data_IF_079605985625
#
_entry.id   IF_079605985625
#
_cell.length_a   1.000
_cell.length_b   1.000
_cell.length_c   1.000
_cell.angle_alpha   90.00
_cell.angle_beta   90.00
_cell.angle_gamma   90.00
#
_symmetry.space_group_name_H-M   'P 1'
#
loop_
_entity.id
_entity.type
_entity.pdbx_description
1 polymer ?
2 non-polymer ?
3 water ?
#
# COMPACT_ATOMS: atom_id res chain seq x y z
N UNK A 1 -6.97 0.41 -3.95
CA UNK A 1 -7.92 1.54 -3.85
C UNK A 1 -8.39 2.05 -5.21
N UNK A 2 -7.69 1.72 -6.30
CA UNK A 2 -7.89 2.19 -7.69
C UNK A 2 -7.14 1.28 -8.67
N UNK A 3 -7.21 1.51 -10.01
CA UNK A 3 -6.73 0.54 -11.01
C UNK A 3 -5.21 0.26 -10.99
N UNK A 4 -4.42 1.21 -10.53
CA UNK A 4 -2.96 1.05 -10.31
C UNK A 4 -2.71 0.02 -9.22
N UNK A 5 -3.42 0.14 -8.13
CA UNK A 5 -3.32 -0.80 -6.99
C UNK A 5 -3.84 -2.18 -7.42
N UNK A 6 -4.86 -2.21 -8.26
CA UNK A 6 -5.39 -3.48 -8.84
C UNK A 6 -4.28 -4.24 -9.60
N UNK A 7 -3.57 -3.57 -10.51
CA UNK A 7 -2.50 -4.22 -11.29
C UNK A 7 -1.40 -4.68 -10.31
N UNK A 8 -0.99 -3.80 -9.40
CA UNK A 8 0.09 -4.13 -8.44
C UNK A 8 -0.30 -5.38 -7.65
N UNK A 9 -1.53 -5.44 -7.12
CA UNK A 9 -2.00 -6.58 -6.32
C UNK A 9 -1.96 -7.86 -7.16
N UNK A 10 -2.36 -7.75 -8.41
CA UNK A 10 -2.40 -8.95 -9.30
C UNK A 10 -0.98 -9.51 -9.46
N UNK A 11 0.01 -8.65 -9.58
CA UNK A 11 1.43 -9.07 -9.66
C UNK A 11 1.86 -9.66 -8.33
N UNK A 12 1.58 -9.00 -7.20
CA UNK A 12 2.06 -9.50 -5.91
C UNK A 12 1.49 -10.87 -5.60
N UNK A 13 0.21 -11.10 -5.94
CA UNK A 13 -0.53 -12.31 -5.47
C UNK A 13 -0.04 -13.53 -6.25
N UNK A 14 0.56 -13.39 -7.41
CA UNK A 14 0.95 -14.56 -8.21
C UNK A 14 2.44 -14.59 -8.55
N UNK A 15 3.14 -13.46 -8.56
CA UNK A 15 4.50 -13.39 -9.15
C UNK A 15 5.53 -12.93 -8.11
N UNK A 16 5.28 -13.08 -6.82
CA UNK A 16 6.30 -12.79 -5.79
C UNK A 16 6.48 -13.95 -4.83
N UNK A 17 7.70 -14.00 -4.29
CA UNK A 17 8.06 -14.93 -3.19
C UNK A 17 8.84 -14.09 -2.20
N UNK A 18 8.99 -14.60 -0.99
CA UNK A 18 9.92 -13.98 -0.01
C UNK A 18 11.26 -14.69 -0.15
N UNK A 19 12.29 -13.95 -0.53
CA UNK A 19 13.66 -14.52 -0.64
C UNK A 19 14.47 -14.11 0.59
N UNK A 20 15.23 -15.07 1.13
CA UNK A 20 16.10 -14.80 2.29
C UNK A 20 17.53 -15.23 1.93
N UNK A 21 18.48 -14.30 1.99
CA UNK A 21 19.93 -14.58 1.86
C UNK A 21 20.57 -14.23 3.21
N UNK A 22 21.88 -14.34 3.28
CA UNK A 22 22.65 -13.96 4.50
C UNK A 22 22.61 -12.46 4.69
N UNK A 23 22.19 -11.69 3.70
CA UNK A 23 22.10 -10.21 3.79
C UNK A 23 20.66 -9.72 4.05
N UNK A 24 19.66 -10.59 4.27
CA UNK A 24 18.30 -10.19 4.68
C UNK A 24 17.18 -10.90 3.94
N UNK A 25 15.96 -10.45 4.22
CA UNK A 25 14.73 -10.85 3.53
C UNK A 25 14.41 -9.81 2.46
N UNK A 26 14.10 -10.26 1.24
CA UNK A 26 13.79 -9.39 0.09
C UNK A 26 12.49 -9.85 -0.57
N UNK A 27 11.69 -8.89 -1.01
CA UNK A 27 10.66 -9.13 -2.04
C UNK A 27 11.43 -9.64 -3.28
N UNK A 28 10.92 -10.69 -3.89
CA UNK A 28 11.53 -11.27 -5.11
C UNK A 28 10.42 -11.48 -6.13
N UNK A 29 10.63 -10.88 -7.27
CA UNK A 29 9.72 -10.96 -8.46
C UNK A 29 10.08 -12.18 -9.31
N UNK A 30 9.10 -13.06 -9.47
CA UNK A 30 9.20 -14.17 -10.45
C UNK A 30 8.71 -13.70 -11.81
N UNK A 31 9.47 -13.98 -12.86
CA UNK A 31 9.21 -13.40 -14.20
C UNK A 31 8.60 -14.45 -15.14
N UNK A 32 9.18 -15.65 -15.18
CA UNK A 32 8.64 -16.75 -16.02
C UNK A 32 9.37 -18.02 -15.58
N UNK A 33 8.75 -19.19 -15.83
CA UNK A 33 9.37 -20.51 -15.56
C UNK A 33 9.91 -20.46 -14.11
N UNK A 34 11.20 -20.71 -13.88
CA UNK A 34 11.74 -20.70 -12.50
C UNK A 34 12.73 -19.53 -12.39
N UNK A 35 12.54 -18.47 -13.16
CA UNK A 35 13.46 -17.31 -13.28
C UNK A 35 12.84 -16.16 -12.49
N UNK A 36 13.63 -15.63 -11.57
CA UNK A 36 13.22 -14.47 -10.74
C UNK A 36 14.33 -13.41 -10.70
N UNK A 37 14.05 -12.26 -10.11
CA UNK A 37 15.06 -11.19 -9.96
C UNK A 37 15.12 -10.72 -8.52
N UNK A 38 16.27 -10.18 -8.18
CA UNK A 38 16.51 -9.66 -6.80
C UNK A 38 17.59 -8.61 -6.94
N UNK A 39 17.69 -7.61 -6.04
CA UNK A 39 18.84 -6.71 -6.11
C UNK A 39 20.16 -7.45 -5.90
N UNK A 40 21.19 -6.99 -6.64
CA UNK A 40 22.51 -7.66 -6.61
C UNK A 40 23.11 -7.58 -5.20
N UNK A 41 22.82 -6.52 -4.45
CA UNK A 41 23.36 -6.44 -3.06
C UNK A 41 22.78 -7.51 -2.12
N UNK A 42 21.77 -8.29 -2.52
CA UNK A 42 21.32 -9.46 -1.74
C UNK A 42 22.41 -10.53 -1.68
N UNK A 43 23.40 -10.52 -2.58
CA UNK A 43 24.55 -11.47 -2.60
C UNK A 43 24.08 -12.92 -2.63
N UNK A 44 23.29 -13.27 -3.65
CA UNK A 44 22.74 -14.63 -3.81
C UNK A 44 23.91 -15.61 -3.93
N UNK A 45 23.85 -16.72 -3.20
CA UNK A 45 24.83 -17.81 -3.30
C UNK A 45 24.27 -19.05 -3.94
N UNK A 46 24.77 -20.22 -3.53
CA UNK A 46 24.43 -21.51 -4.11
C UNK A 46 23.09 -22.01 -3.55
N UNK A 47 22.70 -21.49 -2.38
CA UNK A 47 21.45 -21.85 -1.64
C UNK A 47 20.77 -20.53 -1.22
N UNK A 48 19.45 -20.50 -1.38
CA UNK A 48 18.61 -19.35 -0.99
C UNK A 48 17.36 -19.91 -0.30
N UNK A 49 16.72 -19.16 0.61
CA UNK A 49 15.43 -19.57 1.20
C UNK A 49 14.31 -18.85 0.42
N UNK A 50 13.30 -19.61 -0.04
CA UNK A 50 12.15 -19.10 -0.83
C UNK A 50 10.92 -19.46 0.00
N UNK A 51 10.22 -18.46 0.56
CA UNK A 51 9.06 -18.72 1.45
C UNK A 51 9.51 -19.71 2.53
N UNK A 52 10.71 -19.52 3.09
CA UNK A 52 11.30 -20.28 4.23
C UNK A 52 11.61 -21.75 3.88
N UNK A 53 11.71 -22.06 2.60
CA UNK A 53 12.13 -23.40 2.10
C UNK A 53 13.53 -23.32 1.45
N UNK A 54 14.42 -24.18 1.90
CA UNK A 54 15.80 -24.27 1.37
C UNK A 54 15.74 -24.65 -0.10
N UNK A 55 16.33 -23.82 -0.95
CA UNK A 55 16.21 -23.95 -2.42
C UNK A 55 17.60 -23.79 -3.08
N UNK A 56 17.96 -24.73 -3.93
CA UNK A 56 19.22 -24.64 -4.67
C UNK A 56 19.09 -23.60 -5.76
N UNK A 57 20.14 -22.79 -5.93
CA UNK A 57 20.25 -21.81 -7.03
C UNK A 57 20.90 -22.50 -8.23
N UNK A 58 20.18 -22.62 -9.34
CA UNK A 58 20.72 -23.32 -10.53
C UNK A 58 21.63 -22.37 -11.29
N UNK A 59 21.37 -21.06 -11.26
CA UNK A 59 22.16 -20.03 -11.98
C UNK A 59 21.89 -18.69 -11.33
N UNK A 60 22.89 -17.82 -11.26
CA UNK A 60 22.70 -16.44 -10.78
C UNK A 60 23.60 -15.54 -11.61
N UNK A 61 23.05 -14.49 -12.21
CA UNK A 61 23.86 -13.59 -13.07
C UNK A 61 23.60 -12.13 -12.68
N UNK A 62 24.63 -11.49 -12.14
CA UNK A 62 24.59 -10.06 -11.81
C UNK A 62 24.74 -9.28 -13.09
N UNK A 63 23.70 -8.59 -13.53
CA UNK A 63 23.72 -7.91 -14.85
C UNK A 63 24.57 -6.63 -14.79
N UNK A 64 25.23 -6.35 -15.91
CA UNK A 64 25.98 -5.10 -16.13
C UNK A 64 25.65 -4.63 -17.54
N UNK A 65 25.68 -3.32 -17.80
CA UNK A 65 25.49 -2.85 -19.18
C UNK A 65 26.77 -3.04 -20.01
N UNK A 66 26.65 -2.69 -21.29
CA UNK A 66 27.76 -2.96 -22.23
C UNK A 66 28.91 -1.97 -22.01
N UNK A 67 28.75 -0.92 -21.18
CA UNK A 67 29.92 -0.17 -20.60
C UNK A 67 30.53 -0.90 -19.39
N UNK A 68 30.08 -2.09 -19.01
CA UNK A 68 30.58 -2.87 -17.85
C UNK A 68 30.27 -2.03 -16.60
N UNK A 69 29.10 -1.38 -16.56
CA UNK A 69 28.59 -0.67 -15.36
C UNK A 69 27.50 -1.52 -14.68
N UNK A 70 27.53 -1.60 -13.37
CA UNK A 70 26.53 -2.30 -12.55
C UNK A 70 25.09 -1.87 -12.94
N UNK A 71 24.16 -2.83 -13.08
CA UNK A 71 22.70 -2.51 -13.20
C UNK A 71 21.92 -2.86 -11.91
N UNK A 72 22.55 -3.50 -10.92
CA UNK A 72 21.94 -3.85 -9.60
C UNK A 72 20.84 -4.88 -9.73
N UNK A 73 20.69 -5.56 -10.88
CA UNK A 73 19.71 -6.67 -11.03
C UNK A 73 20.52 -7.98 -11.05
N UNK A 74 20.12 -8.93 -10.23
CA UNK A 74 20.61 -10.33 -10.40
C UNK A 74 19.44 -11.19 -10.86
N UNK A 75 19.64 -11.95 -11.93
CA UNK A 75 18.64 -12.91 -12.43
C UNK A 75 18.99 -14.24 -11.83
N UNK A 76 18.02 -14.87 -11.15
CA UNK A 76 18.25 -16.15 -10.45
C UNK A 76 17.36 -17.21 -11.07
N UNK A 77 17.91 -18.37 -11.40
CA UNK A 77 17.07 -19.53 -11.73
C UNK A 77 17.01 -20.44 -10.51
N UNK A 78 15.81 -20.76 -9.99
CA UNK A 78 15.58 -21.49 -8.73
C UNK A 78 15.29 -22.96 -9.03
N UNK A 79 15.84 -23.88 -8.25
CA UNK A 79 15.47 -25.32 -8.32
C UNK A 79 14.16 -25.54 -7.57
N UNK A 80 13.09 -24.95 -8.09
CA UNK A 80 11.73 -24.97 -7.49
C UNK A 80 10.87 -25.96 -8.28
N UNK A 81 9.85 -26.54 -7.63
CA UNK A 81 8.99 -27.53 -8.28
C UNK A 81 7.80 -26.90 -8.97
N UNK A 82 7.79 -25.57 -9.16
CA UNK A 82 6.59 -24.88 -9.66
C UNK A 82 7.08 -23.71 -10.50
N UNK A 83 6.43 -23.43 -11.63
CA UNK A 83 6.72 -22.25 -12.48
C UNK A 83 5.91 -21.03 -12.05
N UNK A 84 6.48 -19.86 -12.35
CA UNK A 84 5.78 -18.57 -12.24
C UNK A 84 4.88 -18.40 -13.45
N UNK A 85 3.78 -17.71 -13.25
CA UNK A 85 3.02 -17.13 -14.39
C UNK A 85 3.96 -16.29 -15.24
N UNK A 86 3.95 -16.46 -16.55
CA UNK A 86 4.82 -15.67 -17.43
C UNK A 86 4.27 -14.25 -17.54
N UNK A 87 5.01 -13.27 -17.00
CA UNK A 87 4.67 -11.82 -17.06
C UNK A 87 5.62 -11.04 -17.96
N UNK A 88 6.39 -11.68 -18.84
CA UNK A 88 7.36 -10.92 -19.67
C UNK A 88 6.65 -9.92 -20.58
N UNK A 89 5.41 -10.19 -21.00
CA UNK A 89 4.66 -9.24 -21.86
C UNK A 89 4.30 -7.95 -21.12
N UNK A 90 4.51 -7.85 -19.78
CA UNK A 90 4.26 -6.61 -19.02
C UNK A 90 5.56 -5.80 -18.85
N UNK A 91 6.68 -6.26 -19.41
CA UNK A 91 7.97 -5.56 -19.24
C UNK A 91 8.11 -4.56 -20.37
N UNK A 92 8.61 -3.36 -20.06
CA UNK A 92 8.94 -2.35 -21.07
C UNK A 92 10.07 -2.81 -21.97
N UNK A 93 10.02 -2.37 -23.23
CA UNK A 93 11.13 -2.68 -24.15
C UNK A 93 12.23 -1.63 -24.07
N UNK A 94 11.94 -0.41 -23.64
CA UNK A 94 12.94 0.69 -23.67
C UNK A 94 12.97 1.45 -22.35
N UNK A 95 14.05 2.21 -22.15
CA UNK A 95 14.20 3.12 -21.00
C UNK A 95 13.14 4.20 -21.15
N UNK A 96 12.51 4.62 -20.07
CA UNK A 96 11.38 5.56 -20.13
C UNK A 96 11.13 6.19 -18.77
N UNK A 97 10.38 7.29 -18.79
CA UNK A 97 9.75 7.93 -17.61
C UNK A 97 8.30 7.46 -17.53
N UNK A 98 7.71 7.51 -16.35
CA UNK A 98 6.35 6.99 -16.10
C UNK A 98 5.57 7.94 -15.21
N UNK A 99 4.25 7.90 -15.35
CA UNK A 99 3.36 8.55 -14.35
C UNK A 99 2.70 7.51 -13.40
N UNK A 100 2.43 7.94 -12.18
CA UNK A 100 1.48 7.31 -11.23
C UNK A 100 1.87 5.85 -11.00
N UNK A 101 3.06 5.62 -10.47
CA UNK A 101 3.56 4.24 -10.18
C UNK A 101 3.20 3.84 -8.75
N UNK A 102 3.21 2.53 -8.51
CA UNK A 102 3.04 1.90 -7.17
C UNK A 102 4.26 1.05 -6.91
N UNK A 103 4.76 1.16 -5.70
CA UNK A 103 5.84 0.28 -5.16
C UNK A 103 5.20 -0.69 -4.20
N UNK A 104 5.36 -1.99 -4.43
CA UNK A 104 4.69 -3.05 -3.63
C UNK A 104 5.74 -3.98 -3.01
N UNK A 105 5.57 -4.27 -1.72
CA UNK A 105 6.52 -5.05 -0.90
C UNK A 105 5.77 -6.13 -0.19
N UNK A 106 6.38 -7.31 -0.08
CA UNK A 106 5.81 -8.39 0.76
C UNK A 106 6.94 -9.14 1.46
N UNK A 107 7.16 -8.83 2.75
CA UNK A 107 8.14 -9.58 3.58
C UNK A 107 7.48 -9.89 4.93
N UNK A 108 8.19 -10.62 5.81
CA UNK A 108 7.79 -10.78 7.25
C UNK A 108 7.61 -9.41 7.94
N UNK A 109 8.46 -8.44 7.68
CA UNK A 109 8.44 -7.08 8.30
C UNK A 109 7.32 -6.22 7.69
N UNK A 110 7.11 -6.33 6.38
CA UNK A 110 6.15 -5.46 5.66
C UNK A 110 5.26 -6.32 4.77
N UNK A 111 4.29 -7.08 5.33
CA UNK A 111 3.33 -7.82 4.51
C UNK A 111 2.26 -6.93 3.85
N UNK A 112 1.98 -7.24 2.58
CA UNK A 112 0.84 -6.60 1.89
C UNK A 112 0.99 -5.08 1.88
N UNK A 113 2.18 -4.58 1.61
CA UNK A 113 2.48 -3.14 1.58
C UNK A 113 2.40 -2.61 0.16
N UNK A 114 1.66 -1.52 -0.06
CA UNK A 114 1.55 -0.84 -1.34
C UNK A 114 1.74 0.66 -1.12
N UNK A 115 2.55 1.31 -1.94
CA UNK A 115 2.88 2.76 -1.81
C UNK A 115 2.69 3.47 -3.14
N UNK A 116 1.78 4.48 -3.25
CA UNK A 116 1.66 5.28 -4.46
C UNK A 116 2.82 6.30 -4.45
N UNK A 117 3.78 6.10 -5.33
CA UNK A 117 5.02 6.92 -5.34
C UNK A 117 4.94 8.06 -6.32
N UNK A 118 3.93 8.14 -7.20
CA UNK A 118 3.76 9.24 -8.14
C UNK A 118 4.64 9.11 -9.33
N UNK A 119 5.18 10.23 -9.78
CA UNK A 119 5.95 10.33 -11.03
C UNK A 119 7.29 9.59 -10.89
N UNK A 120 7.66 8.84 -11.91
CA UNK A 120 8.97 8.13 -11.95
C UNK A 120 9.84 8.73 -13.05
N UNK A 121 11.02 9.25 -12.70
CA UNK A 121 11.98 9.85 -13.65
C UNK A 121 13.00 8.79 -14.11
N UNK A 122 13.33 8.81 -15.39
CA UNK A 122 14.53 8.09 -15.91
C UNK A 122 15.73 8.89 -15.43
N UNK A 123 16.25 8.52 -14.29
CA UNK A 123 17.33 9.26 -13.56
C UNK A 123 18.68 8.97 -14.23
N UNK A 124 18.90 7.70 -14.58
CA UNK A 124 20.10 7.23 -15.28
C UNK A 124 21.20 6.82 -14.32
N UNK A 125 22.24 7.64 -14.21
CA UNK A 125 23.41 7.34 -13.37
C UNK A 125 23.10 7.60 -11.91
N UNK A 126 23.51 6.68 -11.04
CA UNK A 126 23.46 6.85 -9.57
C UNK A 126 24.69 6.18 -8.98
N UNK A 127 25.32 6.89 -8.05
CA UNK A 127 26.36 6.29 -7.18
C UNK A 127 25.65 5.63 -6.02
N UNK A 128 25.35 4.33 -6.16
CA UNK A 128 24.51 3.56 -5.22
C UNK A 128 25.37 2.84 -4.20
N UNK A 129 25.41 3.36 -2.97
CA UNK A 129 26.28 2.73 -1.96
C UNK A 129 27.75 2.74 -2.36
N UNK A 130 28.21 3.75 -3.08
CA UNK A 130 29.60 3.80 -3.61
C UNK A 130 29.80 3.09 -4.96
N UNK A 131 28.77 2.41 -5.50
CA UNK A 131 28.92 1.68 -6.77
C UNK A 131 28.27 2.43 -7.93
N UNK A 132 29.01 2.88 -8.97
CA UNK A 132 28.39 3.50 -10.13
C UNK A 132 27.34 2.53 -10.73
N UNK A 133 26.15 3.03 -10.92
CA UNK A 133 25.00 2.18 -11.36
C UNK A 133 24.28 2.91 -12.47
N UNK A 134 23.83 2.20 -13.49
CA UNK A 134 23.06 2.80 -14.60
C UNK A 134 21.59 2.35 -14.59
N UNK A 135 20.80 2.95 -15.47
CA UNK A 135 19.36 2.61 -15.69
C UNK A 135 18.54 2.72 -14.40
N UNK A 136 18.79 3.74 -13.61
CA UNK A 136 18.05 3.99 -12.35
C UNK A 136 16.81 4.85 -12.62
N UNK A 137 15.71 4.40 -12.04
CA UNK A 137 14.42 5.14 -11.95
C UNK A 137 14.39 5.83 -10.60
N UNK A 138 13.81 7.03 -10.55
CA UNK A 138 13.70 7.75 -9.25
C UNK A 138 12.25 8.18 -9.01
N UNK A 139 11.85 8.08 -7.74
CA UNK A 139 10.52 8.57 -7.26
C UNK A 139 10.75 9.33 -5.97
N UNK A 140 9.88 10.33 -5.72
CA UNK A 140 10.03 11.22 -4.55
C UNK A 140 9.20 10.65 -3.42
N UNK A 141 9.62 9.51 -2.89
CA UNK A 141 9.04 8.92 -1.67
C UNK A 141 10.18 8.47 -0.75
N UNK A 142 10.07 8.75 0.57
CA UNK A 142 11.07 8.36 1.57
C UNK A 142 10.99 6.88 1.94
N UNK A 143 11.48 6.05 1.01
CA UNK A 143 11.58 4.59 1.19
C UNK A 143 12.61 4.25 2.28
N UNK A 144 12.48 3.06 2.87
CA UNK A 144 13.21 2.63 4.07
C UNK A 144 13.74 1.23 3.88
N UNK A 145 14.72 0.87 4.71
CA UNK A 145 15.26 -0.50 4.84
C UNK A 145 14.07 -1.45 4.96
N UNK A 146 14.16 -2.57 4.23
CA UNK A 146 13.08 -3.57 4.15
C UNK A 146 12.33 -3.52 2.82
N UNK A 147 12.49 -2.46 2.01
CA UNK A 147 11.69 -2.30 0.77
C UNK A 147 12.49 -2.74 -0.46
N UNK A 148 13.78 -3.07 -0.33
CA UNK A 148 14.58 -3.51 -1.50
C UNK A 148 13.97 -4.79 -2.06
N UNK A 149 13.91 -4.83 -3.39
CA UNK A 149 13.27 -5.93 -4.14
C UNK A 149 11.82 -5.59 -4.43
N UNK A 150 11.28 -4.54 -3.79
CA UNK A 150 9.88 -4.17 -4.03
C UNK A 150 9.61 -3.97 -5.48
N UNK A 151 8.40 -4.27 -5.94
CA UNK A 151 8.08 -4.19 -7.38
C UNK A 151 7.51 -2.82 -7.71
N UNK A 152 8.03 -2.20 -8.75
CA UNK A 152 7.49 -0.91 -9.25
C UNK A 152 6.63 -1.18 -10.46
N UNK A 153 5.35 -0.75 -10.43
CA UNK A 153 4.39 -1.01 -11.52
C UNK A 153 3.67 0.30 -11.88
N UNK A 154 3.23 0.34 -13.12
CA UNK A 154 2.09 1.19 -13.53
C UNK A 154 0.98 0.26 -13.97
N UNK A 155 -0.20 0.81 -14.32
CA UNK A 155 -1.24 -0.04 -14.96
C UNK A 155 -0.61 -0.69 -16.20
N UNK A 156 -0.62 -2.00 -16.21
CA UNK A 156 -0.22 -2.83 -17.35
C UNK A 156 1.27 -2.96 -17.47
N UNK A 157 2.12 -2.27 -16.65
CA UNK A 157 3.59 -2.47 -16.81
C UNK A 157 4.35 -2.73 -15.49
N UNK A 158 5.25 -3.69 -15.53
CA UNK A 158 6.20 -3.98 -14.42
C UNK A 158 7.52 -3.34 -14.80
N UNK A 159 7.94 -2.24 -14.13
CA UNK A 159 8.97 -1.35 -14.73
C UNK A 159 10.30 -1.43 -13.97
N UNK A 160 10.34 -1.97 -12.75
CA UNK A 160 11.59 -1.94 -11.97
C UNK A 160 11.47 -2.65 -10.65
N UNK A 161 12.61 -2.77 -9.96
CA UNK A 161 12.65 -3.30 -8.58
C UNK A 161 13.46 -2.29 -7.74
N UNK A 162 12.93 -2.01 -6.54
CA UNK A 162 13.50 -1.01 -5.59
C UNK A 162 14.90 -1.48 -5.17
N UNK A 163 15.91 -0.59 -5.23
CA UNK A 163 17.32 -0.99 -4.87
C UNK A 163 17.92 0.01 -3.86
N UNK A 164 17.29 1.14 -3.56
CA UNK A 164 17.87 2.03 -2.55
C UNK A 164 17.14 3.34 -2.38
N UNK A 165 17.69 4.20 -1.53
CA UNK A 165 17.06 5.52 -1.27
C UNK A 165 18.03 6.44 -0.57
N UNK A 166 17.71 7.74 -0.49
CA UNK A 166 18.62 8.71 0.20
C UNK A 166 17.89 9.36 1.37
N UNK A 167 16.78 8.79 1.83
CA UNK A 167 15.96 9.40 2.90
C UNK A 167 14.81 10.23 2.37
N UNK A 168 14.92 10.88 1.20
CA UNK A 168 13.85 11.69 0.57
C UNK A 168 13.37 11.07 -0.76
N UNK A 169 14.30 10.53 -1.52
CA UNK A 169 14.02 9.84 -2.83
C UNK A 169 14.22 8.32 -2.69
N UNK A 170 13.52 7.56 -3.54
CA UNK A 170 13.74 6.12 -3.72
C UNK A 170 14.20 5.85 -5.13
N UNK A 171 14.94 4.76 -5.29
CA UNK A 171 15.58 4.39 -6.58
C UNK A 171 15.28 2.93 -6.91
N UNK A 172 14.93 2.72 -8.18
CA UNK A 172 14.67 1.34 -8.67
C UNK A 172 15.57 1.06 -9.86
N UNK A 173 15.99 -0.19 -10.02
CA UNK A 173 16.65 -0.66 -11.25
C UNK A 173 15.59 -1.01 -12.27
N UNK A 174 15.79 -0.57 -13.50
CA UNK A 174 14.85 -0.86 -14.60
C UNK A 174 14.76 -2.36 -14.84
N UNK A 175 13.57 -2.81 -15.19
CA UNK A 175 13.41 -4.13 -15.85
C UNK A 175 13.09 -3.87 -17.33
N UNK A 176 13.81 -4.54 -18.20
CA UNK A 176 13.63 -4.49 -19.66
C UNK A 176 13.33 -5.90 -20.17
N UNK A 177 12.45 -5.98 -21.16
CA UNK A 177 12.09 -7.26 -21.81
C UNK A 177 13.34 -8.01 -22.28
N UNK A 178 14.35 -7.29 -22.78
CA UNK A 178 15.59 -7.90 -23.33
C UNK A 178 16.42 -8.64 -22.30
N UNK A 179 16.19 -8.44 -20.99
CA UNK A 179 16.94 -9.20 -19.97
C UNK A 179 16.46 -10.66 -19.89
N UNK A 180 15.30 -10.99 -20.42
CA UNK A 180 14.58 -12.29 -20.16
C UNK A 180 14.19 -13.00 -21.45
N UNK A 181 14.92 -12.74 -22.53
CA UNK A 181 14.80 -13.54 -23.78
C UNK A 181 15.53 -14.86 -23.52
N UNK A 182 14.88 -15.99 -23.81
CA UNK A 182 15.37 -17.36 -23.48
C UNK A 182 15.97 -17.98 -24.76
N UNK B 2 7.74 -0.31 11.84
CA UNK B 2 7.85 -0.56 13.32
C UNK B 2 6.71 -1.43 13.85
N UNK B 3 6.31 -1.25 15.14
CA UNK B 3 5.03 -1.77 15.64
C UNK B 3 3.79 -1.10 14.97
N UNK B 4 4.01 -0.07 14.14
CA UNK B 4 2.98 0.60 13.31
C UNK B 4 2.22 -0.40 12.44
N UNK B 5 2.94 -1.32 11.79
CA UNK B 5 2.31 -2.38 10.93
C UNK B 5 1.58 -3.42 11.76
N UNK B 6 2.12 -3.87 12.90
CA UNK B 6 1.38 -4.73 13.83
C UNK B 6 0.04 -4.09 14.19
N UNK B 7 0.10 -2.82 14.62
CA UNK B 7 -1.08 -2.07 15.10
C UNK B 7 -2.13 -2.01 13.98
N UNK B 8 -1.72 -1.64 12.78
CA UNK B 8 -2.64 -1.49 11.63
C UNK B 8 -3.28 -2.87 11.37
N UNK B 9 -2.49 -3.95 11.40
CA UNK B 9 -3.06 -5.30 11.17
C UNK B 9 -4.05 -5.71 12.25
N UNK B 10 -3.79 -5.40 13.54
CA UNK B 10 -4.64 -5.77 14.69
C UNK B 10 -5.99 -5.06 14.57
N UNK B 11 -5.95 -3.80 14.13
CA UNK B 11 -7.21 -3.03 13.91
C UNK B 11 -7.96 -3.56 12.69
N UNK B 12 -7.23 -3.86 11.62
CA UNK B 12 -7.81 -4.46 10.37
C UNK B 12 -8.55 -5.76 10.75
N UNK B 13 -7.87 -6.67 11.43
CA UNK B 13 -8.36 -8.05 11.65
C UNK B 13 -9.65 -8.05 12.47
N UNK B 14 -9.73 -7.30 13.55
CA UNK B 14 -10.88 -7.41 14.45
C UNK B 14 -11.91 -6.29 14.23
N UNK B 15 -11.49 -5.13 13.73
CA UNK B 15 -12.37 -3.94 13.73
C UNK B 15 -12.74 -3.43 12.33
N UNK B 16 -12.37 -4.08 11.23
CA UNK B 16 -12.67 -3.57 9.87
C UNK B 16 -13.55 -4.57 9.14
N UNK B 17 -14.67 -4.11 8.60
CA UNK B 17 -15.63 -4.93 7.81
C UNK B 17 -15.85 -4.29 6.45
N UNK B 18 -16.40 -5.05 5.50
CA UNK B 18 -16.71 -4.50 4.15
C UNK B 18 -18.18 -4.05 4.16
N UNK B 19 -18.42 -2.77 3.95
CA UNK B 19 -19.79 -2.21 3.95
C UNK B 19 -20.16 -1.94 2.49
N UNK B 20 -21.38 -2.29 2.08
CA UNK B 20 -21.82 -2.03 0.70
C UNK B 20 -23.14 -1.27 0.78
N UNK B 21 -23.13 -0.05 0.26
CA UNK B 21 -24.32 0.82 0.10
C UNK B 21 -24.74 0.77 -1.37
N UNK B 22 -25.73 1.61 -1.71
CA UNK B 22 -26.17 1.78 -3.12
C UNK B 22 -24.97 2.21 -3.98
N UNK B 23 -23.96 2.88 -3.41
CA UNK B 23 -22.81 3.43 -4.17
C UNK B 23 -21.69 2.39 -4.34
N UNK B 24 -21.73 1.29 -3.66
CA UNK B 24 -20.71 0.23 -3.74
C UNK B 24 -20.00 0.02 -2.40
N UNK B 25 -18.74 -0.42 -2.45
CA UNK B 25 -18.07 -0.99 -1.25
C UNK B 25 -17.15 0.06 -0.62
N UNK B 26 -17.19 0.04 0.71
CA UNK B 26 -16.39 0.96 1.54
C UNK B 26 -15.76 0.16 2.67
N UNK B 27 -14.51 0.50 3.00
CA UNK B 27 -13.86 0.05 4.24
C UNK B 27 -14.57 0.66 5.46
N UNK B 28 -15.11 -0.15 6.31
CA UNK B 28 -15.91 0.36 7.46
C UNK B 28 -15.14 0.00 8.74
N UNK B 29 -15.01 0.96 9.68
CA UNK B 29 -14.43 0.73 11.01
C UNK B 29 -15.53 0.55 12.06
N UNK B 30 -15.56 -0.62 12.69
CA UNK B 30 -16.37 -0.83 13.90
C UNK B 30 -15.64 -0.31 15.14
N UNK B 31 -16.33 0.48 15.96
CA UNK B 31 -15.68 1.22 17.08
C UNK B 31 -15.99 0.55 18.44
N UNK B 32 -17.22 0.21 18.68
CA UNK B 32 -17.68 -0.50 19.92
C UNK B 32 -19.11 -0.97 19.74
N UNK B 33 -19.55 -1.96 20.53
CA UNK B 33 -20.95 -2.45 20.44
C UNK B 33 -21.34 -2.69 18.97
N UNK B 34 -22.45 -2.09 18.49
CA UNK B 34 -22.82 -2.24 17.06
C UNK B 34 -22.66 -0.89 16.34
N UNK B 35 -21.72 -0.08 16.81
CA UNK B 35 -21.47 1.29 16.29
C UNK B 35 -20.26 1.30 15.38
N UNK B 36 -20.42 1.80 14.15
CA UNK B 36 -19.34 1.83 13.15
C UNK B 36 -19.33 3.21 12.48
N UNK B 37 -18.29 3.48 11.72
CA UNK B 37 -18.14 4.75 10.95
C UNK B 37 -17.85 4.43 9.50
N UNK B 38 -18.30 5.34 8.65
CA UNK B 38 -18.15 5.24 7.18
C UNK B 38 -18.17 6.67 6.67
N UNK B 39 -17.52 7.01 5.53
CA UNK B 39 -17.63 8.37 5.00
C UNK B 39 -19.07 8.74 4.66
N UNK B 40 -19.44 10.00 4.88
CA UNK B 40 -20.82 10.47 4.60
C UNK B 40 -21.15 10.27 3.11
N UNK B 41 -20.16 10.41 2.20
CA UNK B 41 -20.44 10.22 0.75
C UNK B 41 -20.88 8.81 0.42
N UNK B 42 -20.80 7.82 1.34
CA UNK B 42 -21.28 6.44 1.06
C UNK B 42 -22.82 6.39 0.95
N UNK B 43 -23.50 7.41 1.42
CA UNK B 43 -24.99 7.55 1.29
C UNK B 43 -25.65 6.32 1.91
N UNK B 44 -25.40 6.12 3.20
CA UNK B 44 -26.01 5.01 3.95
C UNK B 44 -27.54 5.16 3.96
N UNK B 45 -28.23 4.05 3.71
CA UNK B 45 -29.70 4.02 3.70
C UNK B 45 -30.25 3.30 4.89
N UNK B 46 -31.40 2.68 4.70
CA UNK B 46 -32.09 1.94 5.79
C UNK B 46 -31.43 0.56 5.92
N UNK B 47 -30.87 0.07 4.82
CA UNK B 47 -30.26 -1.30 4.73
C UNK B 47 -28.84 -1.11 4.22
N UNK B 48 -27.93 -1.91 4.72
CA UNK B 48 -26.52 -1.97 4.27
C UNK B 48 -26.08 -3.44 4.24
N UNK B 49 -25.11 -3.76 3.40
CA UNK B 49 -24.45 -5.09 3.44
C UNK B 49 -23.17 -5.00 4.28
N UNK B 50 -22.99 -5.93 5.21
CA UNK B 50 -21.78 -6.01 6.10
C UNK B 50 -21.17 -7.40 5.85
N UNK B 51 -20.03 -7.45 5.16
CA UNK B 51 -19.42 -8.75 4.75
C UNK B 51 -20.47 -9.58 3.99
N UNK B 52 -21.23 -8.92 3.11
CA UNK B 52 -22.14 -9.53 2.11
C UNK B 52 -23.43 -9.98 2.79
N UNK B 53 -23.66 -9.61 4.06
CA UNK B 53 -24.91 -9.89 4.81
C UNK B 53 -25.82 -8.66 4.82
N UNK B 54 -27.03 -8.77 4.29
CA UNK B 54 -28.09 -7.73 4.44
C UNK B 54 -28.29 -7.41 5.92
N UNK B 55 -28.14 -6.13 6.31
CA UNK B 55 -28.16 -5.66 7.72
C UNK B 55 -28.98 -4.36 7.84
N UNK B 56 -29.94 -4.35 8.75
CA UNK B 56 -30.74 -3.14 9.01
C UNK B 56 -29.81 -2.10 9.65
N UNK B 57 -29.89 -0.86 9.17
CA UNK B 57 -29.21 0.29 9.87
C UNK B 57 -30.22 0.92 10.82
N UNK B 58 -30.01 0.77 12.12
CA UNK B 58 -30.98 1.26 13.13
C UNK B 58 -30.92 2.79 13.21
N UNK B 59 -29.74 3.37 13.01
CA UNK B 59 -29.51 4.81 13.15
C UNK B 59 -28.32 5.21 12.29
N UNK B 60 -28.41 6.37 11.65
CA UNK B 60 -27.29 6.98 10.91
C UNK B 60 -27.24 8.46 11.25
N UNK B 61 -26.06 8.93 11.63
CA UNK B 61 -25.82 10.35 11.96
C UNK B 61 -24.68 10.89 11.10
N UNK B 62 -25.02 11.83 10.21
CA UNK B 62 -24.02 12.55 9.37
C UNK B 62 -23.41 13.66 10.23
N UNK B 63 -22.24 13.43 10.81
CA UNK B 63 -21.70 14.29 11.87
C UNK B 63 -21.38 15.70 11.36
N UNK B 64 -21.68 16.66 12.22
CA UNK B 64 -21.32 18.08 12.04
C UNK B 64 -20.80 18.61 13.37
N UNK B 65 -19.94 19.62 13.32
CA UNK B 65 -19.38 20.16 14.57
C UNK B 65 -20.28 21.29 15.09
N UNK B 66 -19.81 21.96 16.13
CA UNK B 66 -20.64 22.98 16.83
C UNK B 66 -20.66 24.31 16.05
N UNK B 67 -19.86 24.46 14.97
CA UNK B 67 -20.03 25.55 14.00
C UNK B 67 -21.06 25.16 12.92
N UNK B 68 -21.71 23.99 13.07
CA UNK B 68 -22.68 23.48 12.08
C UNK B 68 -21.98 23.28 10.75
N UNK B 69 -20.78 22.70 10.78
CA UNK B 69 -19.99 22.39 9.58
C UNK B 69 -19.86 20.87 9.48
N UNK B 70 -19.97 20.39 8.25
CA UNK B 70 -19.76 18.96 7.92
C UNK B 70 -18.41 18.48 8.42
N UNK B 71 -18.42 17.22 8.91
CA UNK B 71 -17.18 16.45 9.24
C UNK B 71 -16.93 15.26 8.31
N UNK B 72 -17.92 14.91 7.47
CA UNK B 72 -17.81 13.83 6.47
C UNK B 72 -17.70 12.44 7.13
N UNK B 73 -18.04 12.30 8.39
CA UNK B 73 -18.13 10.98 9.08
C UNK B 73 -19.60 10.72 9.32
N UNK B 74 -20.09 9.54 8.97
CA UNK B 74 -21.40 9.05 9.38
C UNK B 74 -21.22 7.92 10.39
N UNK B 75 -21.84 8.11 11.57
CA UNK B 75 -21.87 7.06 12.61
C UNK B 75 -23.13 6.23 12.39
N UNK B 76 -22.98 4.91 12.30
CA UNK B 76 -24.12 3.98 12.11
C UNK B 76 -24.24 3.05 13.32
N UNK B 77 -25.49 2.67 13.64
CA UNK B 77 -25.83 1.64 14.65
C UNK B 77 -26.44 0.47 13.87
N UNK B 78 -25.80 -0.68 13.89
CA UNK B 78 -26.19 -1.83 13.04
C UNK B 78 -27.04 -2.84 13.84
N UNK B 79 -28.05 -3.40 13.19
CA UNK B 79 -28.87 -4.53 13.74
C UNK B 79 -28.15 -5.85 13.45
N UNK B 80 -27.13 -6.20 14.22
CA UNK B 80 -26.38 -7.47 14.05
C UNK B 80 -25.94 -7.99 15.43
N UNK B 81 -25.83 -9.31 15.54
CA UNK B 81 -25.55 -9.97 16.83
C UNK B 81 -24.12 -9.68 17.26
N UNK B 82 -23.17 -9.75 16.35
CA UNK B 82 -21.73 -9.57 16.68
C UNK B 82 -21.52 -8.17 17.26
N UNK B 83 -20.76 -8.10 18.35
CA UNK B 83 -20.32 -6.82 18.93
C UNK B 83 -18.89 -6.56 18.47
N UNK B 84 -18.54 -5.30 18.19
CA UNK B 84 -17.17 -4.92 17.81
C UNK B 84 -16.29 -4.82 19.06
N UNK B 85 -15.05 -5.26 18.94
CA UNK B 85 -14.02 -5.05 19.99
C UNK B 85 -13.91 -3.56 20.28
N UNK B 86 -14.08 -3.14 21.56
CA UNK B 86 -14.04 -1.69 21.88
C UNK B 86 -12.64 -1.12 21.63
N UNK B 87 -12.51 -0.07 20.81
CA UNK B 87 -11.25 0.61 20.48
C UNK B 87 -11.31 2.11 20.78
N UNK B 88 -12.29 2.51 21.58
CA UNK B 88 -12.46 3.96 21.91
C UNK B 88 -11.22 4.50 22.61
N UNK B 89 -10.51 3.66 23.37
CA UNK B 89 -9.30 4.11 24.07
C UNK B 89 -8.15 4.42 23.11
N UNK B 90 -8.24 4.03 21.82
CA UNK B 90 -7.19 4.37 20.84
C UNK B 90 -7.51 5.61 20.00
N UNK B 91 -8.63 6.28 20.32
CA UNK B 91 -9.05 7.49 19.55
C UNK B 91 -8.40 8.71 20.18
N UNK B 92 -7.79 9.61 19.40
CA UNK B 92 -7.26 10.87 19.93
C UNK B 92 -8.35 11.73 20.59
N UNK B 93 -7.93 12.39 21.68
CA UNK B 93 -8.81 13.32 22.42
C UNK B 93 -8.88 14.66 21.71
N UNK B 94 -7.82 15.07 21.02
CA UNK B 94 -7.77 16.39 20.35
C UNK B 94 -7.20 16.27 18.94
N UNK B 95 -7.37 17.35 18.18
CA UNK B 95 -6.79 17.55 16.83
C UNK B 95 -5.27 17.54 16.95
N UNK B 96 -4.57 16.91 16.00
CA UNK B 96 -3.09 16.80 16.08
C UNK B 96 -2.50 16.50 14.70
N UNK B 97 -1.18 16.69 14.56
CA UNK B 97 -0.33 16.22 13.45
C UNK B 97 0.24 14.85 13.87
N UNK B 98 0.66 14.02 12.91
CA UNK B 98 1.20 12.67 13.18
C UNK B 98 2.33 12.31 12.20
N UNK B 99 3.17 11.35 12.61
CA UNK B 99 4.19 10.77 11.70
C UNK B 99 3.94 9.28 11.50
N UNK B 100 4.41 8.76 10.39
CA UNK B 100 4.57 7.30 10.22
C UNK B 100 3.19 6.63 10.15
N UNK B 101 2.20 7.25 9.50
CA UNK B 101 0.84 6.71 9.50
C UNK B 101 0.69 5.64 8.40
N UNK B 102 -0.25 4.74 8.61
CA UNK B 102 -0.63 3.67 7.65
C UNK B 102 -2.12 3.81 7.35
N UNK B 103 -2.47 3.69 6.08
CA UNK B 103 -3.86 3.65 5.61
C UNK B 103 -4.16 2.21 5.25
N UNK B 104 -5.18 1.61 5.87
CA UNK B 104 -5.55 0.18 5.72
C UNK B 104 -6.91 0.02 5.02
N UNK B 105 -6.85 -0.56 3.81
CA UNK B 105 -7.99 -0.71 2.86
C UNK B 105 -8.50 -2.13 2.95
N UNK B 106 -9.80 -2.32 2.98
CA UNK B 106 -10.37 -3.66 3.04
C UNK B 106 -11.69 -3.68 2.28
N UNK B 107 -11.69 -4.25 1.06
CA UNK B 107 -12.93 -4.45 0.25
C UNK B 107 -12.83 -5.83 -0.41
N UNK B 108 -13.85 -6.19 -1.17
CA UNK B 108 -13.82 -7.49 -1.91
C UNK B 108 -12.70 -7.43 -2.95
N UNK B 109 -12.47 -6.28 -3.57
CA UNK B 109 -11.44 -6.05 -4.62
C UNK B 109 -10.05 -5.93 -4.02
N UNK B 110 -9.94 -5.34 -2.81
CA UNK B 110 -8.64 -4.99 -2.15
C UNK B 110 -8.70 -5.54 -0.74
N UNK B 111 -8.54 -6.85 -0.55
CA UNK B 111 -8.60 -7.42 0.77
C UNK B 111 -7.30 -7.14 1.53
N UNK B 112 -7.36 -6.82 2.79
CA UNK B 112 -6.06 -6.71 3.53
C UNK B 112 -4.94 -5.94 2.77
N UNK B 113 -5.08 -4.67 2.35
CA UNK B 113 -4.03 -3.81 1.70
C UNK B 113 -3.54 -2.68 2.65
N UNK B 114 -2.24 -2.48 2.84
CA UNK B 114 -1.65 -1.51 3.80
C UNK B 114 -0.80 -0.49 3.05
N UNK B 115 -1.17 0.79 3.14
CA UNK B 115 -0.53 1.89 2.40
C UNK B 115 0.15 2.83 3.37
N UNK B 116 1.48 2.78 3.52
CA UNK B 116 2.24 3.71 4.37
C UNK B 116 2.06 5.07 3.71
N UNK B 117 1.52 6.02 4.45
CA UNK B 117 1.32 7.37 3.86
C UNK B 117 2.34 8.34 4.49
N UNK B 118 2.82 8.03 5.70
CA UNK B 118 3.90 8.80 6.38
C UNK B 118 3.34 9.99 7.13
N UNK B 119 3.82 11.18 6.80
CA UNK B 119 3.54 12.40 7.58
C UNK B 119 2.10 12.83 7.32
N UNK B 120 1.38 13.04 8.41
CA UNK B 120 -0.04 13.51 8.39
C UNK B 120 -0.13 14.88 9.04
N UNK B 121 -0.67 15.85 8.32
CA UNK B 121 -0.90 17.23 8.84
C UNK B 121 -2.35 17.41 9.29
N UNK B 122 -2.58 18.12 10.40
CA UNK B 122 -3.86 18.80 10.71
C UNK B 122 -4.07 19.91 9.66
N UNK B 123 -4.80 19.61 8.61
CA UNK B 123 -4.96 20.51 7.44
C UNK B 123 -6.12 21.47 7.75
N UNK B 124 -7.17 20.95 8.40
CA UNK B 124 -8.32 21.70 8.89
C UNK B 124 -9.43 21.82 7.87
N UNK B 125 -9.61 23.02 7.29
CA UNK B 125 -10.73 23.32 6.40
C UNK B 125 -10.45 22.79 5.00
N UNK B 126 -11.45 22.15 4.38
CA UNK B 126 -11.40 21.69 2.99
C UNK B 126 -12.79 21.87 2.38
N UNK B 127 -12.82 22.39 1.16
CA UNK B 127 -14.05 22.38 0.34
C UNK B 127 -14.07 21.03 -0.37
N UNK B 128 -14.81 20.08 0.17
CA UNK B 128 -14.81 18.69 -0.35
C UNK B 128 -16.06 18.46 -1.22
N UNK B 129 -15.86 18.42 -2.55
CA UNK B 129 -16.99 18.20 -3.48
C UNK B 129 -18.00 19.34 -3.42
N UNK B 130 -17.55 20.52 -3.05
CA UNK B 130 -18.42 21.70 -2.89
C UNK B 130 -19.00 21.87 -1.50
N UNK B 131 -18.71 20.97 -0.56
CA UNK B 131 -19.16 21.08 0.85
C UNK B 131 -18.02 21.52 1.78
N UNK B 132 -18.18 22.65 2.49
CA UNK B 132 -17.22 23.08 3.51
C UNK B 132 -17.12 22.00 4.60
N UNK B 133 -15.88 21.59 4.90
CA UNK B 133 -15.60 20.44 5.79
C UNK B 133 -14.49 20.81 6.76
N UNK B 134 -14.67 20.40 8.02
CA UNK B 134 -13.65 20.65 9.05
C UNK B 134 -12.88 19.36 9.41
N UNK B 135 -11.84 19.56 10.21
CA UNK B 135 -11.03 18.50 10.87
C UNK B 135 -10.51 17.53 9.83
N UNK B 136 -9.97 18.03 8.73
CA UNK B 136 -9.33 17.18 7.69
C UNK B 136 -7.86 16.99 8.04
N UNK B 137 -7.43 15.74 8.00
CA UNK B 137 -6.00 15.31 7.97
C UNK B 137 -5.51 15.17 6.55
N UNK B 138 -4.27 15.56 6.23
CA UNK B 138 -3.77 15.49 4.86
C UNK B 138 -2.44 14.70 4.86
N UNK B 139 -2.29 13.90 3.82
CA UNK B 139 -1.02 13.16 3.54
C UNK B 139 -0.76 13.20 2.05
N UNK B 140 0.49 13.03 1.64
CA UNK B 140 0.81 12.85 0.22
C UNK B 140 0.08 11.62 -0.27
N UNK B 141 -0.47 11.67 -1.46
CA UNK B 141 -1.23 10.56 -2.10
C UNK B 141 -1.30 10.85 -3.58
N UNK B 142 -0.18 10.67 -4.30
CA UNK B 142 -0.04 11.17 -5.66
C UNK B 142 -0.66 10.24 -6.69
N UNK B 143 -1.94 9.93 -6.48
CA UNK B 143 -2.73 9.02 -7.32
C UNK B 143 -4.20 9.47 -7.20
N UNK B 144 -5.01 9.13 -8.17
CA UNK B 144 -6.47 9.40 -8.11
C UNK B 144 -7.07 8.07 -7.66
N UNK B 145 -7.39 7.93 -6.38
CA UNK B 145 -8.02 6.73 -5.78
C UNK B 145 -9.55 6.77 -5.94
N UNK B 146 -10.21 5.61 -5.86
CA UNK B 146 -11.69 5.48 -5.80
C UNK B 146 -12.25 5.85 -4.43
N UNK B 147 -13.52 5.56 -4.23
CA UNK B 147 -14.30 6.02 -3.06
C UNK B 147 -14.07 5.17 -1.80
N UNK B 148 -13.47 3.98 -1.89
CA UNK B 148 -13.70 2.93 -0.88
C UNK B 148 -13.09 3.33 0.47
N UNK B 149 -12.12 4.21 0.42
CA UNK B 149 -11.43 4.68 1.65
C UNK B 149 -10.74 3.61 2.47
N UNK B 150 -10.59 3.86 3.77
CA UNK B 150 -9.72 3.05 4.61
C UNK B 150 -9.41 3.71 5.93
N UNK B 151 -8.79 2.97 6.81
CA UNK B 151 -8.60 3.42 8.20
C UNK B 151 -7.18 3.93 8.34
N UNK B 152 -6.99 5.09 8.98
CA UNK B 152 -5.64 5.69 9.17
C UNK B 152 -5.20 5.47 10.63
N UNK B 153 -4.05 4.83 10.79
CA UNK B 153 -3.48 4.51 12.13
C UNK B 153 -2.04 5.00 12.23
N UNK B 154 -1.65 5.24 13.46
CA UNK B 154 -0.21 5.41 13.83
C UNK B 154 0.08 4.31 14.83
N UNK B 155 1.30 4.21 15.34
CA UNK B 155 1.51 3.36 16.52
C UNK B 155 0.61 3.89 17.63
N UNK B 156 -0.30 3.07 18.09
CA UNK B 156 -1.10 3.28 19.29
C UNK B 156 -2.36 4.06 19.07
N UNK B 157 -2.63 4.60 17.86
CA UNK B 157 -3.82 5.45 17.70
C UNK B 157 -4.55 5.16 16.38
N UNK B 158 -5.87 5.23 16.48
CA UNK B 158 -6.75 5.21 15.26
C UNK B 158 -7.19 6.65 14.98
N UNK B 159 -6.63 7.28 13.97
CA UNK B 159 -6.69 8.77 13.89
C UNK B 159 -7.73 9.24 12.88
N UNK B 160 -8.18 8.43 11.90
CA UNK B 160 -9.13 8.97 10.92
C UNK B 160 -9.53 7.93 9.91
N UNK B 161 -10.47 8.29 9.05
CA UNK B 161 -10.89 7.45 7.90
C UNK B 161 -10.75 8.30 6.64
N UNK B 162 -10.23 7.68 5.58
CA UNK B 162 -9.97 8.34 4.28
C UNK B 162 -11.30 8.77 3.61
N UNK B 163 -11.43 10.04 3.26
CA UNK B 163 -12.69 10.57 2.67
C UNK B 163 -12.51 11.14 1.26
N UNK B 164 -11.29 11.42 0.79
CA UNK B 164 -11.11 11.97 -0.58
C UNK B 164 -9.67 12.30 -0.91
N UNK B 165 -9.48 13.02 -2.03
CA UNK B 165 -8.14 13.39 -2.50
C UNK B 165 -8.20 14.23 -3.76
N UNK B 166 -7.08 14.88 -4.11
CA UNK B 166 -7.03 15.83 -5.27
C UNK B 166 -5.97 15.37 -6.29
N UNK B 167 -5.50 14.12 -6.21
CA UNK B 167 -4.50 13.52 -7.15
C UNK B 167 -3.06 13.72 -6.71
N UNK B 168 -2.81 14.62 -5.78
CA UNK B 168 -1.49 14.90 -5.16
C UNK B 168 -1.58 14.61 -3.66
N UNK B 169 -2.70 15.00 -3.04
CA UNK B 169 -2.88 14.86 -1.58
C UNK B 169 -4.06 13.91 -1.33
N UNK B 170 -4.03 13.23 -0.19
CA UNK B 170 -5.13 12.42 0.35
C UNK B 170 -5.66 13.08 1.61
N UNK B 171 -6.96 12.89 1.85
CA UNK B 171 -7.66 13.58 2.98
C UNK B 171 -8.41 12.55 3.79
N UNK B 172 -8.28 12.62 5.10
CA UNK B 172 -9.01 11.80 6.07
C UNK B 172 -9.79 12.70 7.01
N UNK B 173 -10.96 12.24 7.43
CA UNK B 173 -11.75 12.86 8.50
C UNK B 173 -11.21 12.38 9.85
N UNK B 174 -10.94 13.29 10.78
CA UNK B 174 -10.41 12.94 12.11
C UNK B 174 -11.45 12.08 12.84
N UNK B 175 -10.99 11.06 13.59
CA UNK B 175 -11.81 10.44 14.63
C UNK B 175 -11.34 11.02 15.98
N UNK B 176 -12.31 11.42 16.79
CA UNK B 176 -12.05 11.97 18.15
C UNK B 176 -12.84 11.14 19.14
N UNK B 177 -12.28 11.02 20.36
CA UNK B 177 -12.88 10.19 21.41
C UNK B 177 -14.27 10.73 21.76
N UNK B 178 -14.41 12.05 21.68
CA UNK B 178 -15.70 12.69 22.08
C UNK B 178 -16.84 12.37 21.13
N UNK B 179 -16.58 11.81 19.95
CA UNK B 179 -17.71 11.46 19.06
C UNK B 179 -18.52 10.25 19.54
N UNK B 180 -17.95 9.46 20.46
CA UNK B 180 -18.47 8.14 20.87
C UNK B 180 -18.67 8.03 22.38
N UNK B 181 -18.56 9.13 23.14
CA UNK B 181 -18.81 9.16 24.62
C UNK B 181 -20.31 9.19 24.95
X LIG C 1 8.19 3.41 4.49
X LIG C 1 6.79 2.19 6.22
X LIG C 1 5.85 2.38 7.22
X LIG C 1 5.40 3.66 7.56
X LIG C 1 5.86 4.78 6.87
X LIG C 1 6.78 4.58 5.86
X LIG C 1 7.44 5.46 5.00
X LIG C 1 8.32 7.74 5.51
X LIG C 1 7.21 6.94 4.90
X LIG C 1 8.26 4.69 4.22
X LIG C 1 7.25 3.31 5.52
#
# INVERSE_FOLDING_TARGET
>A
MGPGFDFAQAIMKKNTVIARTEKGEFTMLGVYDRVAVIPTHASVGEIIYINDVETRVLDACALRDLTDTNLEITIVKLDRNQKFRDIRHFLPRCEDDYNDAVLSVHTSKFPNMYIPVGQVTNYGFLNLGGTPTHRILMYNFPTRAGQCGGVVTTTGKVIGIHVGGNGAQGFAAMLLHSYFTD
>B
MGPGFDFAQAIMKKNTVIARTEKGEFTMLGVYDRVAVIPTHASVGEIIYINDVETRVLDACALRDLTDTNLEITIVKLDRNQKFRDIRHFLPRCEDDYNDAVLSVHTSKFPNMYIPVGQVTNYGFLNLGGTPTHRILMYNFPTRAGQCGGVVTTTGKVIGIHVGGNGAQGFAAMLLHSYFTD
>C hetero
1 T6R N1 C4 C5 C6 C7 C8 N C C1 C2 C3
#
